data_IF_699957857872
#
_entry.id   IF_699957857872
#
_cell.length_a   1.000
_cell.length_b   1.000
_cell.length_c   1.000
_cell.angle_alpha   90.00
_cell.angle_beta   90.00
_cell.angle_gamma   90.00
#
_symmetry.space_group_name_H-M   'P 1'
#
loop_
_entity.id
_entity.type
_entity.pdbx_description
1 polymer ?
#
# COMPACT_ATOMS: atom_id res chain seq x y z
N UNK A 1 8.21 55.59 8.60
CA UNK A 1 8.96 53.61 8.46
C UNK A 1 8.50 53.02 7.63
N UNK A 2 9.93 53.34 6.80
CA UNK A 2 10.03 52.86 5.55
C UNK A 2 9.61 51.23 5.08
N UNK A 3 9.24 50.67 4.08
CA UNK A 3 9.17 49.53 3.75
C UNK A 3 10.74 48.66 3.63
N UNK A 4 11.86 49.28 3.69
CA UNK A 4 13.01 49.36 3.67
C UNK A 4 13.82 49.36 5.25
N UNK A 5 13.12 49.56 6.05
CA UNK A 5 13.48 49.89 7.42
C UNK A 5 13.40 47.92 7.60
N UNK A 6 12.12 47.71 7.51
CA UNK A 6 11.25 46.74 8.04
C UNK A 6 12.63 45.43 7.66
N UNK A 7 13.22 45.34 6.09
CA UNK A 7 13.76 44.70 5.42
C UNK A 7 15.50 44.52 6.45
N UNK A 8 15.93 45.50 6.40
CA UNK A 8 17.09 45.80 7.02
C UNK A 8 17.19 45.25 8.33
N UNK A 9 15.92 45.43 9.39
CA UNK A 9 15.75 44.39 11.05
C UNK A 9 15.89 43.31 10.81
N UNK A 10 16.11 42.61 9.76
CA UNK A 10 16.24 41.20 9.45
C UNK A 10 14.66 40.60 10.63
N UNK A 11 13.73 41.52 10.24
CA UNK A 11 12.01 40.73 10.68
C UNK A 11 11.17 40.30 9.44
N UNK A 12 12.74 39.87 8.63
CA UNK A 12 12.04 38.50 7.56
C UNK A 12 11.45 37.66 8.45
N UNK A 13 10.07 37.43 8.23
CA UNK A 13 9.07 36.48 8.45
C UNK A 13 10.06 35.20 8.54
N UNK A 14 10.21 34.86 10.09
CA UNK A 14 10.15 33.69 10.45
C UNK A 14 8.88 32.71 9.75
N UNK A 15 9.43 32.23 8.88
CA UNK A 15 8.51 31.01 8.11
C UNK A 15 8.56 29.97 9.76
N UNK A 16 8.02 30.56 10.77
CA UNK A 16 7.12 29.55 11.53
C UNK A 16 7.06 28.10 11.04
N UNK A 17 8.25 27.92 11.61
CA UNK A 17 8.05 26.45 10.73
C UNK A 17 6.52 25.88 11.23
N UNK A 18 6.32 25.58 9.75
CA UNK A 18 4.74 25.00 10.02
C UNK A 18 4.77 23.61 11.02
N UNK A 19 4.93 23.71 12.51
CA UNK A 19 4.49 22.51 13.47
C UNK A 19 3.44 22.12 12.82
N UNK A 20 3.78 20.64 11.79
CA UNK A 20 3.70 19.76 11.14
C UNK A 20 2.36 19.31 11.75
N UNK A 21 1.37 19.83 11.36
CA UNK A 21 0.13 19.99 12.13
C UNK A 21 -1.08 18.31 11.46
N UNK A 22 -1.40 17.40 12.24
CA UNK A 22 -2.21 16.61 11.75
C UNK A 22 -0.85 15.42 11.39
N UNK A 23 -1.01 14.73 12.46
CA UNK A 23 -1.34 13.19 12.34
C UNK A 23 -2.42 12.74 11.93
N UNK A 24 -2.45 13.04 10.96
CA UNK A 24 -4.07 12.40 10.00
C UNK A 24 -3.04 10.92 9.96
N UNK A 25 -3.80 10.11 11.25
CA UNK A 25 -3.84 8.94 11.60
C UNK A 25 -3.69 7.86 10.58
N UNK A 26 -2.12 7.58 10.11
CA UNK A 26 -1.62 6.60 9.17
C UNK A 26 -2.92 5.42 9.06
N UNK A 27 -3.83 5.60 9.56
CA UNK A 27 -4.98 4.42 9.62
C UNK A 27 -4.77 3.01 7.95
N UNK A 28 -5.42 4.70 7.11
CA UNK A 28 -4.76 3.96 5.86
C UNK A 28 -4.05 3.06 5.29
N UNK A 29 -3.05 3.54 6.00
CA UNK A 29 -1.70 2.98 5.79
C UNK A 29 -1.14 1.42 6.21
N UNK A 30 -1.97 1.53 7.65
CA UNK A 30 -1.90 0.09 8.67
C UNK A 30 -3.13 -0.92 8.20
N UNK A 31 -4.02 0.03 7.57
CA UNK A 31 -5.36 -1.16 7.47
C UNK A 31 -4.64 -1.72 5.66
N UNK A 32 -4.03 -0.36 4.69
CA UNK A 32 -3.65 -1.28 3.76
C UNK A 32 -2.50 -2.16 4.11
N UNK A 33 -1.76 -2.09 4.79
CA UNK A 33 -0.44 -3.70 5.12
C UNK A 33 -1.34 -4.27 6.17
N UNK A 34 -2.07 -4.20 6.08
CA UNK A 34 -3.10 -5.60 7.31
C UNK A 34 -3.53 -6.17 6.35
N UNK A 35 -4.49 -5.43 5.52
CA UNK A 35 -5.56 -6.40 4.24
C UNK A 35 -4.86 -6.96 3.39
N UNK A 36 -3.91 -6.30 2.63
CA UNK A 36 -3.21 -6.70 1.64
C UNK A 36 -1.99 -7.63 1.85
N UNK A 37 -1.81 -8.40 1.17
CA UNK A 37 -1.00 -9.40 0.89
C UNK A 37 0.22 -9.48 0.01
N UNK A 38 1.36 -9.90 0.21
CA UNK A 38 2.77 -9.82 -0.72
C UNK A 38 2.51 -11.77 -1.36
N UNK A 39 2.89 -11.42 -2.36
CA UNK A 39 3.29 -13.00 -3.23
C UNK A 39 4.84 -13.28 -2.97
N UNK A 40 5.51 -14.27 -2.47
CA UNK A 40 6.58 -14.07 -2.69
C UNK A 40 7.04 -15.08 -3.86
N UNK A 41 6.50 -15.84 -4.60
CA UNK A 41 6.70 -16.12 -5.92
C UNK A 41 6.66 -15.40 -6.71
N UNK A 42 5.50 -14.75 -7.37
CA UNK A 42 5.20 -13.96 -8.45
C UNK A 42 5.34 -12.12 -7.97
N UNK A 43 5.49 -11.91 -6.74
CA UNK A 43 6.32 -10.59 -6.25
C UNK A 43 4.73 -9.74 -6.24
N UNK A 44 3.48 -10.08 -6.81
CA UNK A 44 2.70 -9.38 -6.90
C UNK A 44 1.61 -9.22 -5.09
N UNK A 45 1.28 -7.85 -4.84
CA UNK A 45 0.34 -7.78 -4.25
C UNK A 45 -1.22 -8.12 -4.38
N UNK A 46 -1.99 -8.68 -3.67
CA UNK A 46 -3.13 -8.66 -3.92
C UNK A 46 -4.19 -8.35 -2.73
N UNK A 47 -5.28 -8.32 -2.41
CA UNK A 47 -6.52 -7.98 -1.44
C UNK A 47 -7.73 -8.93 -1.59
N UNK A 48 -8.21 -9.87 -0.88
CA UNK A 48 -9.08 -10.02 -0.45
C UNK A 48 -10.30 -9.85 -0.48
N UNK A 49 -11.46 -9.26 -1.64
CA UNK A 49 -12.73 -8.95 -0.91
C UNK A 49 -13.55 -9.96 -0.73
N UNK A 50 -14.02 -10.34 0.07
CA UNK A 50 -15.53 -10.81 0.09
C UNK A 50 -16.61 -10.10 0.49
N UNK A 51 -17.78 -10.39 -0.63
CA UNK A 51 -18.99 -10.14 -0.52
C UNK A 51 -19.73 -11.40 -0.82
N UNK A 52 -20.94 -11.33 -0.21
CA UNK A 52 -21.57 -12.73 0.02
C UNK A 52 -21.36 -13.64 -0.50
N UNK A 53 -20.40 -14.35 0.09
CA UNK A 53 -19.59 -15.77 0.14
C UNK A 53 -19.16 -15.71 -0.68
N UNK A 54 -18.63 -14.81 -1.95
CA UNK A 54 -17.86 -14.64 -2.86
C UNK A 54 -16.69 -13.62 -2.56
N UNK A 55 -15.96 -14.37 -3.11
CA UNK A 55 -14.04 -14.04 -2.81
C UNK A 55 -13.61 -13.41 -4.19
N UNK A 56 -13.50 -12.21 -4.13
CA UNK A 56 -12.72 -11.50 -5.42
C UNK A 56 -11.64 -11.21 -5.12
N UNK A 57 -10.66 -11.11 -6.09
CA UNK A 57 -9.28 -11.05 -5.94
C UNK A 57 -8.78 -9.50 -6.51
N UNK A 58 -8.37 -8.79 -6.05
CA UNK A 58 -7.46 -7.43 -6.96
C UNK A 58 -5.78 -7.46 -6.73
N UNK A 59 -5.89 -7.21 -7.71
CA UNK A 59 -3.95 -7.67 -8.03
C UNK A 59 -3.73 -6.57 -7.93
N UNK A 60 -2.39 -5.93 -7.62
CA UNK A 60 -2.09 -4.52 -8.11
C UNK A 60 0.03 -4.96 -8.21
N UNK A 61 -0.02 -4.81 -8.98
CA UNK A 61 1.57 -4.82 -9.55
C UNK A 61 2.78 -3.73 -8.98
N UNK A 62 2.42 -2.47 -9.05
CA UNK A 62 3.32 -1.42 -8.69
C UNK A 62 3.12 -0.47 -7.40
N UNK A 63 2.69 -2.03 -6.47
CA UNK A 63 2.37 -1.50 -5.14
C UNK A 63 3.54 -1.99 -4.00
N UNK A 64 4.26 -0.91 -3.13
CA UNK A 64 5.15 -1.20 -2.23
C UNK A 64 4.84 -2.76 -1.39
N UNK A 65 5.95 -3.81 -1.08
CA UNK A 65 5.85 -4.91 -0.49
C UNK A 65 6.09 -4.96 0.57
N UNK A 66 6.95 -4.27 1.16
CA UNK A 66 7.74 -4.32 2.34
C UNK A 66 6.80 -3.87 3.52
N UNK A 67 6.35 -4.80 4.74
CA UNK A 67 5.71 -4.62 6.11
C UNK A 67 4.47 -5.54 6.00
N UNK A 68 4.07 -5.65 4.42
CA UNK A 68 2.97 -6.60 4.04
C UNK A 68 3.35 -8.11 4.67
N UNK A 69 1.92 -8.84 4.95
CA UNK A 69 1.86 -10.62 5.64
C UNK A 69 2.28 -11.02 3.72
N UNK A 70 3.16 -12.04 4.02
CA UNK A 70 3.12 -12.86 3.23
C UNK A 70 2.34 -14.00 3.01
N UNK A 71 2.04 -14.32 1.91
CA UNK A 71 0.98 -15.61 1.26
C UNK A 71 1.51 -15.88 -0.39
N UNK A 72 0.50 -16.82 -0.61
CA UNK A 72 0.51 -17.38 -1.97
C UNK A 72 -0.52 -16.94 -2.48
N UNK A 73 -0.29 -16.04 -3.76
CA UNK A 73 -1.73 -15.74 -4.57
C UNK A 73 -2.29 -16.68 -5.19
N UNK A 74 -3.61 -16.31 -5.62
CA UNK A 74 -4.28 -17.51 -5.95
C UNK A 74 -3.99 -18.26 -7.15
N UNK A 75 -3.53 -17.64 -8.15
CA UNK A 75 -3.27 -17.26 -9.37
C UNK A 75 -2.12 -18.19 -9.19
N UNK A 76 -0.97 -17.85 -8.23
CA UNK A 76 -0.12 -18.90 -8.07
C UNK A 76 -0.52 -20.20 -7.57
N UNK A 77 -1.21 -20.21 -6.53
CA UNK A 77 -1.97 -21.55 -5.95
C UNK A 77 -2.40 -22.34 -7.04
N UNK A 78 -3.22 -21.72 -7.99
CA UNK A 78 -3.61 -22.68 -9.43
C UNK A 78 -2.14 -22.93 -10.11
N UNK A 79 -1.53 -21.98 -10.54
CA UNK A 79 -0.39 -22.48 -10.98
C UNK A 79 0.59 -23.69 -10.67
N UNK A 80 0.55 -23.84 -9.46
CA UNK A 80 1.42 -24.84 -8.78
C UNK A 80 0.21 -26.27 -8.69
N UNK A 81 -1.22 -26.30 -8.45
CA UNK A 81 -1.52 -27.45 -8.49
C UNK A 81 -1.61 -27.72 -9.99
N UNK A 82 -1.85 -27.14 -11.02
CA UNK A 82 -1.42 -27.70 -12.49
C UNK A 82 -0.54 -27.92 -12.64
N UNK A 83 0.64 -27.77 -12.10
CA UNK A 83 1.85 -28.12 -12.47
C UNK A 83 2.15 -29.54 -11.61
N UNK A 84 1.45 -29.86 -10.68
CA UNK A 84 1.55 -31.34 -9.92
C UNK A 84 0.54 -32.55 -10.47
N UNK A 85 -0.82 -31.28 -10.81
CA UNK A 85 -1.83 -32.33 -11.78
C UNK A 85 -1.82 -32.25 -13.08
N UNK A 86 -1.02 -32.98 -13.96
CA UNK A 86 -0.64 -33.05 -15.07
C UNK A 86 -1.52 -32.95 -16.03
N UNK A 87 -2.60 -34.12 -15.48
CA UNK A 87 -3.67 -35.01 -16.74
C UNK A 87 -5.15 -35.02 -15.57
N UNK A 88 -5.86 -33.78 -15.22
CA UNK A 88 -6.95 -33.63 -14.76
C UNK A 88 -7.99 -32.45 -15.25
N UNK A 89 -8.46 -32.30 -15.93
CA UNK A 89 -9.32 -31.18 -16.38
C UNK A 89 -9.96 -30.82 -15.22
N UNK A 90 -9.35 -29.69 -14.86
CA UNK A 90 -10.41 -29.00 -13.71
C UNK A 90 -11.90 -27.87 -14.15
N UNK A 91 -12.98 -28.80 -14.59
CA UNK A 91 -14.36 -28.82 -14.67
C UNK A 91 -14.59 -26.86 -14.07
#
# INVERSE_FOLDING_TARGET
MSILDSIVKGTDLKHFNETKIKSMSNFDARKADQDLRACPVCKVVWEVMVFNNTSDYKYYQNFPRYGKKKGVCPSCSIRIKNKYYHNTEVL
#
